data_IF_541028226060
#
_entry.id   IF_541028226060
#
_cell.length_a   1.000
_cell.length_b   1.000
_cell.length_c   1.000
_cell.angle_alpha   90.00
_cell.angle_beta   90.00
_cell.angle_gamma   90.00
#
_symmetry.space_group_name_H-M   'P 1'
#
loop_
_entity.id
_entity.type
_entity.pdbx_description
1 polymer ?
#
# COMPACT_ATOMS: atom_id res chain seq x y z
N UNK A 1 8.55 0.41 2.22
CA UNK A 1 8.07 -0.03 1.33
C UNK A 1 7.47 -1.12 1.57
N UNK A 2 6.46 -1.91 1.52
CA UNK A 2 5.24 -2.57 1.65
C UNK A 2 5.21 -3.85 0.44
N UNK A 3 5.31 -5.34 1.55
CA UNK A 3 5.00 -6.26 0.48
C UNK A 3 3.52 -6.27 -0.04
N UNK A 4 2.69 -7.13 -0.58
CA UNK A 4 1.23 -7.86 -0.38
C UNK A 4 1.72 -8.74 -1.18
N UNK A 5 0.94 -9.97 -0.95
CA UNK A 5 0.24 -11.25 -1.64
C UNK A 5 -0.68 -11.15 -2.39
N UNK A 6 -1.35 -11.60 -3.50
CA UNK A 6 -2.73 -11.94 -3.64
C UNK A 6 -2.49 -13.11 -4.83
N UNK A 7 -3.95 -14.05 -4.07
CA UNK A 7 -3.95 -15.40 -5.21
C UNK A 7 -5.65 -15.16 -5.23
N UNK A 8 -5.44 -15.64 -6.91
CA UNK A 8 -6.75 -15.70 -7.32
C UNK A 8 -7.70 -16.99 -6.79
N UNK A 9 -9.05 -17.45 -6.95
CA UNK A 9 -9.53 -18.77 -7.04
C UNK A 9 -8.81 -19.53 -8.07
N UNK A 10 -8.85 -20.78 -7.75
CA UNK A 10 -7.96 -21.81 -8.24
C UNK A 10 -9.24 -22.33 -9.29
N UNK A 11 -10.49 -21.77 -9.24
CA UNK A 11 -11.58 -22.87 -10.13
C UNK A 11 -11.87 -21.58 -11.35
N UNK A 12 -10.95 -20.66 -11.29
CA UNK A 12 -11.18 -19.53 -12.62
C UNK A 12 -9.93 -20.92 -13.90
N UNK A 13 -10.94 -21.13 -14.60
CA UNK A 13 -10.36 -22.16 -15.74
C UNK A 13 -9.01 -20.77 -16.63
N UNK A 14 -9.28 -19.90 -16.84
CA UNK A 14 -8.34 -18.98 -17.84
C UNK A 14 -7.47 -18.22 -16.77
N UNK A 15 -5.89 -18.55 -17.18
CA UNK A 15 -4.68 -18.75 -16.44
C UNK A 15 -4.63 -17.50 -16.73
N UNK A 16 -4.51 -16.23 -17.53
CA UNK A 16 -4.88 -15.12 -17.41
C UNK A 16 -5.49 -14.10 -16.45
N UNK A 17 -6.93 -14.73 -16.75
CA UNK A 17 -7.60 -14.30 -15.62
C UNK A 17 -6.89 -14.54 -14.03
N UNK A 18 -6.80 -15.78 -13.67
CA UNK A 18 -5.68 -15.87 -12.77
C UNK A 18 -5.18 -14.78 -12.33
N UNK A 19 -4.36 -14.86 -13.01
CA UNK A 19 -2.87 -14.15 -12.71
C UNK A 19 -3.17 -12.93 -12.41
N UNK A 20 -4.11 -12.10 -13.60
CA UNK A 20 -4.72 -10.94 -13.49
C UNK A 20 -5.34 -10.41 -11.87
N UNK A 21 -6.12 -11.57 -11.22
CA UNK A 21 -6.87 -11.47 -9.99
C UNK A 21 -5.99 -10.85 -8.79
N UNK A 22 -5.00 -12.12 -8.95
CA UNK A 22 -3.80 -12.37 -7.83
C UNK A 22 -2.93 -11.31 -8.34
N UNK A 23 -2.73 -10.68 -9.00
CA UNK A 23 -2.16 -9.53 -8.86
C UNK A 23 -2.82 -7.95 -8.26
N UNK A 24 -4.13 -8.24 -9.02
CA UNK A 24 -4.85 -7.11 -8.31
C UNK A 24 -5.04 -6.55 -6.77
N UNK A 25 -5.00 -8.19 -6.52
CA UNK A 25 -4.97 -8.77 -5.04
C UNK A 25 -3.87 -8.00 -4.35
N UNK A 26 -2.74 -8.90 -4.68
CA UNK A 26 -1.66 -8.40 -4.15
C UNK A 26 -1.36 -6.68 -4.14
N UNK A 27 -1.57 -6.03 -5.22
CA UNK A 27 -1.76 -4.48 -4.93
C UNK A 27 -2.33 -3.70 -3.97
N UNK A 28 -3.68 -3.91 -3.57
CA UNK A 28 -4.42 -3.89 -2.81
C UNK A 28 -3.57 -4.28 -1.09
N UNK A 29 -3.20 -5.76 -0.96
CA UNK A 29 -2.93 -6.30 0.03
C UNK A 29 -1.51 -5.07 0.57
N UNK A 30 -0.86 -4.63 -0.86
CA UNK A 30 0.05 -4.40 -0.21
C UNK A 30 0.32 -2.68 -0.29
N UNK A 31 -0.97 -2.53 -1.11
CA UNK A 31 -1.38 -1.03 -0.29
C UNK A 31 -1.94 -0.23 1.06
N UNK A 32 -2.78 -1.75 1.57
CA UNK A 32 -3.28 -1.92 3.20
C UNK A 32 -2.13 -1.81 4.09
N UNK A 33 -0.92 -2.76 3.64
CA UNK A 33 0.50 -3.02 4.67
C UNK A 33 0.79 -1.50 4.31
N UNK A 34 1.32 -0.80 2.88
CA UNK A 34 1.79 0.44 3.39
C UNK A 34 0.65 1.41 4.07
N UNK A 35 -0.65 1.38 4.38
CA UNK A 35 -1.38 2.16 5.15
C UNK A 35 -0.86 2.11 6.45
N UNK A 36 -1.07 0.75 7.03
CA UNK A 36 -0.74 0.81 8.46
C UNK A 36 0.53 1.21 8.47
N UNK A 37 1.73 1.00 7.77
CA UNK A 37 3.03 1.49 8.53
C UNK A 37 3.14 3.01 8.54
N UNK A 38 2.59 3.59 7.38
CA UNK A 38 2.27 4.97 7.35
C UNK A 38 1.33 5.60 8.71
N UNK A 39 0.21 4.86 9.14
CA UNK A 39 -0.72 5.25 10.13
C UNK A 39 0.34 4.97 11.29
N UNK A 40 1.09 4.12 11.81
CA UNK A 40 2.01 4.08 12.53
C UNK A 40 3.21 4.84 12.71
N UNK A 41 3.11 6.12 11.90
CA UNK A 41 4.06 6.71 11.98
C UNK A 41 3.39 8.06 13.06
N UNK A 42 5.00 9.02 14.18
CA UNK A 42 4.11 9.62 14.90
C UNK A 42 4.82 11.25 14.79
N UNK A 43 4.02 12.01 14.60
CA UNK A 43 3.85 13.35 13.96
C UNK A 43 4.67 14.19 15.03
N UNK A 44 5.32 15.46 14.81
CA UNK A 44 5.90 16.28 15.41
C UNK A 44 4.97 16.93 16.65
N UNK A 45 3.95 16.41 17.11
CA UNK A 45 3.14 16.69 18.23
C UNK A 45 2.49 15.77 19.07
N UNK A 46 3.35 14.49 18.90
CA UNK A 46 3.44 13.48 19.91
C UNK A 46 2.47 12.77 19.59
N UNK A 47 0.94 12.40 18.69
CA UNK A 47 0.46 12.04 18.20
C UNK A 47 0.70 11.10 17.21
N UNK A 48 -0.20 9.92 16.45
CA UNK A 48 0.52 9.27 15.54
C UNK A 48 -0.42 9.49 13.99
N UNK A 49 -0.37 9.02 12.87
CA UNK A 49 -0.76 9.76 11.34
C UNK A 49 -2.36 9.33 11.56
N UNK A 50 -2.87 7.78 12.32
CA UNK A 50 -4.10 7.13 12.49
C UNK A 50 -4.97 8.39 13.16
N UNK A 51 -3.70 8.88 14.03
CA UNK A 51 -5.04 9.87 15.00
C UNK A 51 -5.02 10.88 14.51
N UNK A 52 -3.97 11.82 13.51
CA UNK A 52 -4.41 12.82 12.74
C UNK A 52 -5.48 12.57 11.60
N UNK A 53 -5.52 11.45 10.71
CA UNK A 53 -6.54 11.09 10.08
C UNK A 53 -8.03 11.17 10.66
N UNK A 54 -7.88 10.94 11.50
CA UNK A 54 -9.51 10.74 12.02
C UNK A 54 -9.91 11.81 12.52
N UNK A 55 -8.99 13.14 12.58
CA UNK A 55 -9.35 14.21 12.90
C UNK A 55 -9.29 15.46 11.68
N UNK A 56 -8.72 15.09 10.29
CA UNK A 56 -8.52 15.55 9.36
C UNK A 56 -9.00 14.87 8.48
N UNK A 57 -9.74 14.69 7.72
CA UNK A 57 -10.25 14.31 6.17
C UNK A 57 -9.56 14.57 5.42
N UNK A 58 -8.97 15.64 5.13
CA UNK A 58 -8.34 16.02 3.84
C UNK A 58 -6.93 15.28 4.28
N UNK A 59 -6.20 15.03 5.03
CA UNK A 59 -5.40 14.37 5.38
C UNK A 59 -5.59 13.03 5.11
N UNK A 60 -6.48 12.49 5.42
CA UNK A 60 -6.78 11.13 5.00
C UNK A 60 -6.78 10.95 3.59
N UNK A 61 -7.93 11.75 2.91
CA UNK A 61 -7.81 11.47 1.35
C UNK A 61 -6.47 12.04 0.84
N UNK A 62 -5.37 12.45 0.94
CA UNK A 62 -4.03 13.28 0.62
C UNK A 62 -3.26 11.50 0.74
N UNK A 63 -3.65 10.84 2.12
CA UNK A 63 -2.74 9.92 1.99
C UNK A 63 -3.66 8.46 0.90
N UNK A 64 -4.84 8.22 1.14
CA UNK A 64 -5.20 7.89 -0.15
C UNK A 64 -4.66 8.35 -1.71
N UNK A 65 -4.54 9.12 -1.97
CA UNK A 65 -3.85 9.48 -3.10
C UNK A 65 -2.94 9.16 -3.54
N UNK A 66 -1.85 9.06 -2.40
CA UNK A 66 -0.15 9.29 -2.54
C UNK A 66 -0.33 7.02 -2.62
N UNK A 67 -0.84 6.91 -1.63
CA UNK A 67 -1.21 5.31 -1.82
C UNK A 67 -1.32 4.69 -3.07
N UNK A 68 -2.38 5.20 -4.04
CA UNK A 68 -2.59 4.94 -5.15
C UNK A 68 -1.38 5.60 -6.48
N UNK A 69 -0.52 6.27 -5.97
CA UNK A 69 0.68 7.09 -6.34
C UNK A 69 1.62 6.05 -6.35
N UNK A 70 2.24 5.05 -5.08
CA UNK A 70 2.75 4.28 -4.69
C UNK A 70 3.27 3.35 -6.13
N UNK A 71 4.88 3.44 -6.53
CA UNK A 71 5.03 3.15 -7.46
C UNK A 71 5.39 0.95 -7.06
N UNK A 72 4.98 0.57 -8.22
CA UNK A 72 5.59 -0.65 -7.91
C UNK A 72 7.19 -0.95 -8.02
N UNK A 73 7.43 -1.40 -7.11
CA UNK A 73 8.81 -1.72 -7.90
C UNK A 73 9.23 -3.46 -8.22
N UNK A 74 8.62 -4.17 -7.80
CA UNK A 74 8.56 -5.35 -7.94
C UNK A 74 7.58 -6.31 -7.97
N UNK A 75 7.30 -7.46 -9.20
CA UNK A 75 6.46 -8.17 -9.15
C UNK A 75 6.65 -9.54 -9.44
N UNK A 76 6.54 -10.34 -8.76
CA UNK A 76 7.10 -11.86 -8.45
C UNK A 76 5.50 -12.97 -8.79
N UNK A 77 5.78 -14.27 -9.44
CA UNK A 77 5.08 -15.07 -9.64
C UNK A 77 4.99 -16.28 -8.56
N UNK A 78 4.27 -16.57 -8.14
CA UNK A 78 4.34 -18.08 -7.15
C UNK A 78 3.85 -18.85 -8.25
N UNK A 79 4.81 -20.80 -7.91
CA UNK A 79 3.93 -21.24 -8.57
C UNK A 79 2.77 -22.32 -8.66
N UNK A 80 1.89 -21.57 -7.74
CA UNK A 80 0.28 -22.07 -8.14
C UNK A 80 -0.47 -20.63 -8.54
N UNK A 81 0.11 -19.75 -9.37
CA UNK A 81 -0.10 -18.45 -10.28
C UNK A 81 -0.77 -17.22 -9.23
N UNK A 82 -0.17 -17.33 -7.83
CA UNK A 82 -0.45 -16.69 -6.86
C UNK A 82 0.79 -15.15 -7.67
N UNK A 83 0.76 -14.31 -6.44
CA UNK A 83 1.75 -12.80 -7.09
C UNK A 83 1.86 -12.09 -6.00
N UNK A 84 3.01 -11.78 -5.88
CA UNK A 84 3.87 -11.00 -4.27
C UNK A 84 4.38 -9.68 -5.56
N UNK A 85 3.77 -8.56 -4.56
CA UNK A 85 3.90 -7.23 -5.10
C UNK A 85 4.99 -6.15 -4.09
N UNK A 86 5.99 -5.72 -4.48
CA UNK A 86 6.27 -4.89 -3.60
C UNK A 86 6.34 -3.63 -4.23
N UNK A 87 5.27 -2.19 -2.88
CA UNK A 87 5.25 -0.96 -3.38
C UNK A 87 6.33 -0.66 -2.89
N UNK A 88 6.18 0.75 -3.42
CA UNK A 88 7.57 1.91 -2.96
C UNK A 88 6.83 2.98 -2.92
N UNK A 89 6.62 4.05 -1.40
CA UNK A 89 6.43 4.83 -1.73
C UNK A 89 7.36 5.99 -1.66
N UNK A 90 7.75 7.16 -2.55
CA UNK A 90 8.87 7.75 -2.46
C UNK A 90 9.05 8.62 -0.91
N UNK A 91 10.20 8.72 -0.53
CA UNK A 91 9.99 9.91 0.87
C UNK A 91 9.66 11.12 1.02
N UNK A 92 9.67 11.93 -0.78
CA UNK A 92 9.21 13.22 -0.95
C UNK A 92 8.04 13.22 -0.61
N UNK A 93 6.81 12.58 -1.46
CA UNK A 93 5.95 12.42 -1.23
C UNK A 93 5.36 12.49 -0.14
N UNK A 94 6.14 11.69 1.16
CA UNK A 94 5.47 11.59 2.53
C UNK A 94 5.90 13.14 3.23
N UNK A 95 6.99 13.85 2.95
CA UNK A 95 7.63 14.69 3.40
C UNK A 95 6.42 16.13 3.29
N UNK A 96 5.88 15.95 1.63
CA UNK A 96 5.18 16.81 0.89
C UNK A 96 3.45 16.73 1.67
N UNK A 97 3.34 15.64 2.45
CA UNK A 97 2.40 15.61 3.18
C UNK A 97 1.90 16.45 4.49
N UNK A 98 3.34 16.92 4.69
CA UNK A 98 3.30 17.75 6.23
C UNK A 98 3.69 16.88 7.42
N UNK A 99 4.12 15.25 6.86
CA UNK A 99 4.42 14.65 7.66
C UNK A 99 5.88 14.51 8.29
N UNK A 100 6.37 15.30 9.10
CA UNK A 100 7.49 15.76 10.15
C UNK A 100 8.11 14.20 10.38
N UNK A 101 8.20 13.35 10.27
CA UNK A 101 8.86 12.11 11.14
C UNK A 101 9.76 12.46 12.04
N UNK A 102 9.82 12.25 13.34
CA UNK A 102 10.68 12.42 14.39
C UNK A 102 12.04 11.31 13.75
N UNK A 103 13.03 11.14 14.26
CA UNK A 103 14.03 10.97 14.06
C UNK A 103 14.68 9.46 14.42
#
# INVERSE_FOLDING_TARGET
MAIGIGAADPSIENKTQRLAMSRSAAIVQAQYEMLTIIKGVTLTGGITVAQAMEADSLLASKIDAELKGAEIVKTEWTKDDGCMITLKLPKKRLKAMGLKMIK
#
